data_IF_340576455917
#
_entry.id   IF_340576455917
#
_cell.length_a   1.000
_cell.length_b   1.000
_cell.length_c   1.000
_cell.angle_alpha   90.00
_cell.angle_beta   90.00
_cell.angle_gamma   90.00
#
_symmetry.space_group_name_H-M   'P 1'
#
loop_
_entity.id
_entity.type
_entity.pdbx_description
1 polymer ?
#
# COMPACT_ATOMS: atom_id res chain seq x y z
N UNK A 1 -19.18 53.47 -85.95
CA UNK A 1 -18.30 52.96 -85.28
C UNK A 1 -19.72 53.36 -84.05
N UNK A 2 -20.24 52.34 -83.55
CA UNK A 2 -21.35 52.65 -81.90
C UNK A 2 -20.60 52.03 -80.65
N UNK A 3 -19.95 53.12 -79.77
CA UNK A 3 -19.73 52.45 -78.70
C UNK A 3 -21.19 52.20 -78.00
N UNK A 4 -21.00 51.53 -76.88
CA UNK A 4 -21.97 51.32 -75.79
C UNK A 4 -22.38 51.33 -74.76
N UNK A 5 -23.44 52.14 -74.36
CA UNK A 5 -24.02 53.21 -73.34
C UNK A 5 -23.81 52.34 -72.63
N UNK A 6 -22.83 52.28 -71.16
CA UNK A 6 -23.11 51.65 -70.14
C UNK A 6 -23.86 52.34 -69.23
N UNK A 7 -25.51 51.40 -68.68
CA UNK A 7 -26.09 52.65 -67.94
C UNK A 7 -25.25 52.43 -65.86
N UNK A 8 -25.17 53.96 -65.82
CA UNK A 8 -24.90 54.00 -64.62
C UNK A 8 -25.84 53.80 -63.34
N UNK A 9 -24.74 52.83 -62.43
CA UNK A 9 -25.70 52.21 -61.11
C UNK A 9 -25.70 53.74 -60.64
N UNK A 10 -27.44 52.83 -59.84
CA UNK A 10 -28.11 53.75 -59.33
C UNK A 10 -27.45 54.50 -57.77
N UNK A 11 -27.82 55.57 -57.41
CA UNK A 11 -26.96 55.76 -56.29
C UNK A 11 -27.51 54.76 -55.16
N UNK A 12 -26.16 54.78 -54.53
CA UNK A 12 -26.70 53.99 -53.20
C UNK A 12 -27.27 55.04 -52.19
N UNK A 13 -28.42 54.62 -51.33
CA UNK A 13 -29.27 55.10 -50.97
C UNK A 13 -28.32 55.43 -49.49
N UNK A 14 -27.89 56.81 -49.30
CA UNK A 14 -27.41 57.14 -47.70
C UNK A 14 -28.24 56.70 -46.20
N UNK A 15 -27.77 55.93 -45.98
CA UNK A 15 -28.58 55.34 -44.39
C UNK A 15 -28.60 56.15 -43.83
N UNK A 16 -30.13 56.30 -43.16
CA UNK A 16 -30.23 57.55 -42.66
C UNK A 16 -30.14 57.43 -40.88
N UNK A 17 -29.51 58.61 -40.22
CA UNK A 17 -28.86 58.52 -38.84
C UNK A 17 -29.48 57.42 -38.21
N UNK A 18 -31.09 57.42 -38.26
CA UNK A 18 -31.52 56.47 -36.77
C UNK A 18 -31.54 55.03 -37.78
N UNK A 19 -31.20 54.87 -38.87
CA UNK A 19 -30.84 53.30 -38.79
C UNK A 19 -29.59 52.85 -38.73
N UNK A 20 -28.55 53.81 -38.80
CA UNK A 20 -27.45 53.72 -38.46
C UNK A 20 -26.98 53.47 -36.78
N UNK A 21 -27.99 54.15 -36.33
CA UNK A 21 -28.31 53.98 -34.74
C UNK A 21 -28.65 52.57 -34.25
N UNK A 22 -30.05 52.35 -34.80
CA UNK A 22 -30.71 50.92 -34.99
C UNK A 22 -29.39 49.38 -34.91
N UNK A 23 -28.64 49.46 -35.98
CA UNK A 23 -27.71 49.08 -36.53
C UNK A 23 -26.43 48.36 -35.38
N UNK A 24 -25.91 49.90 -35.11
CA UNK A 24 -25.27 50.04 -33.48
C UNK A 24 -25.46 49.42 -32.54
N UNK A 25 -27.27 49.52 -31.89
CA UNK A 25 -27.48 48.97 -30.90
C UNK A 25 -27.67 47.81 -31.16
N UNK A 26 -28.01 46.76 -32.14
CA UNK A 26 -28.23 45.33 -32.44
C UNK A 26 -26.68 44.96 -31.99
N UNK A 27 -25.99 45.58 -33.37
CA UNK A 27 -24.24 45.09 -32.96
C UNK A 27 -23.59 45.07 -31.45
N UNK A 28 -24.00 46.02 -30.67
CA UNK A 28 -23.61 45.95 -29.20
C UNK A 28 -24.57 44.94 -28.56
N UNK A 29 -25.70 44.77 -29.09
CA UNK A 29 -26.52 43.86 -28.29
C UNK A 29 -25.18 42.22 -28.18
N UNK A 30 -25.42 41.68 -29.52
CA UNK A 30 -24.76 40.78 -30.36
C UNK A 30 -23.44 40.73 -29.79
N UNK A 31 -22.37 41.64 -29.45
CA UNK A 31 -21.04 41.30 -29.43
C UNK A 31 -21.08 41.27 -27.68
N UNK A 32 -22.04 41.57 -26.71
CA UNK A 32 -22.40 41.39 -25.43
C UNK A 32 -23.03 40.13 -25.38
N UNK A 33 -23.75 39.15 -26.07
CA UNK A 33 -23.93 37.92 -25.93
C UNK A 33 -22.87 36.75 -26.29
N UNK A 34 -22.24 37.59 -27.43
CA UNK A 34 -20.96 36.50 -27.63
C UNK A 34 -19.96 36.67 -26.49
N UNK A 35 -19.91 37.29 -26.33
CA UNK A 35 -18.80 37.63 -24.45
C UNK A 35 -19.02 36.99 -23.81
N UNK A 36 -20.52 37.11 -23.32
CA UNK A 36 -21.23 36.04 -23.03
C UNK A 36 -20.56 34.73 -22.48
N UNK A 37 -21.25 33.88 -23.77
CA UNK A 37 -21.17 32.38 -24.20
C UNK A 37 -19.39 32.60 -24.04
N UNK A 38 -19.08 33.20 -24.70
CA UNK A 38 -17.34 32.74 -24.89
C UNK A 38 -16.86 32.45 -23.11
N UNK A 39 -17.57 33.32 -22.43
CA UNK A 39 -16.92 33.32 -20.42
C UNK A 39 -17.16 32.08 -20.27
N UNK A 40 -19.03 31.92 -20.18
CA UNK A 40 -19.77 30.53 -19.71
C UNK A 40 -18.84 29.33 -20.29
N UNK A 41 -18.94 29.42 -21.66
CA UNK A 41 -17.33 27.98 -22.75
C UNK A 41 -16.16 28.29 -21.91
N UNK A 42 -15.68 29.09 -21.53
CA UNK A 42 -13.90 29.05 -20.85
C UNK A 42 -14.38 28.26 -19.30
N UNK A 43 -15.09 29.07 -18.55
CA UNK A 43 -15.88 28.45 -17.19
C UNK A 43 -16.25 27.10 -17.46
N UNK A 44 -16.95 26.83 -18.52
CA UNK A 44 -16.97 25.50 -18.63
C UNK A 44 -15.96 24.43 -18.58
N UNK A 45 -14.86 25.12 -19.17
CA UNK A 45 -13.47 24.09 -19.86
C UNK A 45 -12.54 24.33 -18.38
N UNK A 46 -12.52 25.16 -17.84
CA UNK A 46 -11.82 25.17 -16.46
C UNK A 46 -12.08 23.92 -15.32
N UNK A 47 -13.87 24.23 -15.21
CA UNK A 47 -14.57 23.64 -14.43
C UNK A 47 -14.46 21.64 -15.01
N UNK A 48 -14.49 21.50 -16.40
CA UNK A 48 -14.00 19.87 -16.65
C UNK A 48 -12.79 19.95 -16.70
N UNK A 49 -12.12 20.62 -17.11
CA UNK A 49 -10.32 20.72 -16.73
C UNK A 49 -10.08 19.95 -15.22
N UNK A 50 -10.65 20.79 -14.59
CA UNK A 50 -10.91 20.23 -12.51
C UNK A 50 -11.10 18.87 -12.43
N UNK A 51 -11.99 18.92 -12.73
CA UNK A 51 -12.48 17.65 -12.31
C UNK A 51 -12.27 16.15 -12.67
N UNK A 52 -11.82 16.63 -14.15
CA UNK A 52 -10.79 15.38 -15.15
C UNK A 52 -9.18 15.13 -14.44
N UNK A 53 -9.10 16.44 -13.90
CA UNK A 53 -7.54 16.71 -12.84
C UNK A 53 -7.92 15.18 -11.35
N UNK A 54 -8.63 15.81 -10.44
CA UNK A 54 -9.28 15.53 -9.53
C UNK A 54 -9.50 14.07 -9.57
N UNK A 55 -9.87 13.28 -11.00
CA UNK A 55 -10.40 12.29 -10.99
C UNK A 55 -9.30 11.52 -11.18
N UNK A 56 -8.53 11.82 -11.87
CA UNK A 56 -7.09 11.81 -12.21
C UNK A 56 -6.42 11.03 -10.80
N UNK A 57 -6.34 12.00 -10.09
CA UNK A 57 -5.66 12.01 -8.87
C UNK A 57 -6.36 10.84 -7.84
N UNK A 58 -7.37 11.04 -7.90
CA UNK A 58 -8.11 9.46 -7.06
C UNK A 58 -7.82 8.36 -7.69
N UNK A 59 -7.68 8.12 -8.98
CA UNK A 59 -7.78 6.68 -9.45
C UNK A 59 -6.06 6.56 -9.18
N UNK A 60 -5.31 7.13 -9.25
CA UNK A 60 -4.03 7.39 -8.67
C UNK A 60 -3.59 6.78 -7.71
N UNK A 61 -4.40 7.40 -6.46
CA UNK A 61 -4.33 7.17 -5.01
C UNK A 61 -5.08 5.72 -4.81
N UNK A 62 -5.85 5.47 -5.78
CA UNK A 62 -6.73 4.16 -5.54
C UNK A 62 -5.95 3.11 -6.32
N UNK A 63 -5.21 3.22 -6.99
CA UNK A 63 -4.22 2.44 -8.26
C UNK A 63 -3.20 2.00 -6.54
N UNK A 64 -2.49 3.31 -6.21
CA UNK A 64 -1.21 3.44 -5.18
C UNK A 64 -1.90 2.24 -3.78
N UNK A 65 -3.11 2.80 -3.36
CA UNK A 65 -3.49 1.49 -2.52
C UNK A 65 -3.54 0.38 -2.76
N UNK A 66 -4.13 -0.49 -3.63
CA UNK A 66 -4.37 -1.76 -4.51
C UNK A 66 -2.98 -1.96 -4.28
N UNK A 67 -2.34 -1.17 -4.78
CA UNK A 67 -0.85 -2.24 -5.11
C UNK A 67 -0.31 -2.16 -3.51
N UNK A 68 -0.47 -1.02 -3.15
CA UNK A 68 0.42 -1.41 -1.56
C UNK A 68 -0.32 -2.56 -1.06
N UNK A 69 -1.57 -3.09 -0.87
CA UNK A 69 -2.19 -3.70 -0.54
C UNK A 69 -1.62 -5.33 -1.03
N UNK A 70 -1.73 -5.44 -2.36
CA UNK A 70 -1.11 -6.08 -3.14
C UNK A 70 0.65 -6.76 -3.42
N UNK A 71 0.97 -6.02 -2.43
CA UNK A 71 2.72 -6.40 -2.09
C UNK A 71 2.85 -6.70 -0.63
N UNK A 72 1.50 -6.66 -0.06
CA UNK A 72 1.81 -7.15 1.61
C UNK A 72 1.68 -8.91 1.65
N UNK A 73 2.31 -8.88 1.91
CA UNK A 73 2.92 -10.86 1.95
C UNK A 73 2.18 -11.05 3.40
N UNK A 74 1.26 -12.21 3.17
CA UNK A 74 0.64 -12.99 4.43
C UNK A 74 1.09 -14.35 4.80
N UNK A 75 1.91 -14.67 5.80
CA UNK A 75 2.42 -15.97 6.01
C UNK A 75 1.31 -16.59 6.33
N UNK A 76 0.59 -17.81 6.15
CA UNK A 76 0.60 -19.20 6.76
C UNK A 76 1.78 -20.05 6.92
N UNK A 77 1.36 -20.21 8.25
CA UNK A 77 2.27 -21.46 9.11
C UNK A 77 2.10 -22.86 8.87
N UNK A 78 2.44 -23.53 9.03
CA UNK A 78 2.17 -25.08 8.73
C UNK A 78 3.46 -26.35 9.42
N UNK A 79 3.16 -27.06 10.15
CA UNK A 79 4.07 -28.38 10.48
C UNK A 79 4.21 -28.05 12.07
N UNK A 80 4.55 -28.63 12.86
CA UNK A 80 5.27 -28.06 14.29
C UNK A 80 5.88 -29.05 14.78
N UNK A 81 6.75 -28.23 16.15
CA UNK A 81 7.80 -28.88 16.71
C UNK A 81 8.98 -28.07 16.25
N UNK A 82 10.53 -28.69 15.54
CA UNK A 82 11.06 -28.02 15.56
C UNK A 82 11.36 -26.81 14.51
N UNK A 83 10.48 -27.38 12.99
CA UNK A 83 9.83 -26.40 12.45
C UNK A 83 8.71 -26.08 11.99
N UNK A 84 9.01 -24.66 11.76
CA UNK A 84 7.11 -24.00 11.00
C UNK A 84 7.58 -23.20 9.66
N UNK A 85 7.20 -24.14 8.31
CA UNK A 85 7.09 -23.73 7.29
C UNK A 85 6.31 -22.33 6.95
N UNK A 86 6.67 -21.47 6.25
CA UNK A 86 6.02 -20.68 6.23
C UNK A 86 5.76 -20.38 4.35
N UNK A 87 4.32 -20.32 4.10
CA UNK A 87 3.78 -20.19 2.54
C UNK A 87 2.74 -18.72 2.42
N UNK A 88 3.24 -18.35 1.56
CA UNK A 88 2.18 -17.25 0.97
C UNK A 88 1.82 -17.69 -0.74
N UNK A 89 0.74 -17.74 -0.66
CA UNK A 89 -0.16 -18.03 -1.87
C UNK A 89 0.06 -17.15 -3.20
N UNK A 90 0.26 -16.05 -2.66
CA UNK A 90 0.32 -14.48 -3.91
C UNK A 90 1.62 -13.95 -4.15
N UNK A 91 3.21 -14.63 -3.31
CA UNK A 91 4.20 -14.10 -3.84
C UNK A 91 5.20 -15.25 -3.71
N UNK A 92 5.81 -15.24 -4.65
CA UNK A 92 6.91 -16.43 -4.99
C UNK A 92 8.19 -15.81 -3.80
N UNK A 93 8.04 -16.17 -2.82
CA UNK A 93 8.85 -15.81 -1.89
C UNK A 93 10.17 -16.35 -2.48
N UNK A 94 11.42 -15.20 -2.44
CA UNK A 94 12.56 -16.16 -2.68
C UNK A 94 13.46 -16.53 -1.09
N UNK A 95 13.49 -16.03 -0.27
CA UNK A 95 14.00 -15.86 1.09
C UNK A 95 13.24 -15.14 2.18
N UNK A 96 13.24 -14.99 3.60
CA UNK A 96 13.27 -14.48 4.69
C UNK A 96 14.35 -14.55 5.67
N UNK A 97 14.27 -12.93 6.59
CA UNK A 97 15.36 -12.82 7.30
C UNK A 97 14.30 -12.82 8.65
N UNK A 98 14.39 -13.44 9.91
CA UNK A 98 13.51 -13.36 10.95
C UNK A 98 14.31 -13.27 11.89
N UNK A 99 13.89 -12.24 12.43
CA UNK A 99 14.82 -11.35 14.07
C UNK A 99 13.94 -11.59 15.22
N UNK A 100 14.67 -12.23 16.45
CA UNK A 100 13.88 -12.39 17.81
C UNK A 100 13.91 -10.82 18.49
N UNK A 101 13.09 -11.05 19.46
CA UNK A 101 13.53 -10.06 20.63
C UNK A 101 15.14 -10.14 20.89
N UNK A 102 15.76 -8.94 21.16
CA UNK A 102 17.19 -8.41 21.67
C UNK A 102 17.01 -9.46 23.05
N UNK A 103 15.77 -8.92 23.84
CA UNK A 103 15.94 -9.38 25.13
C UNK A 103 16.28 -10.97 25.53
N UNK A 104 16.07 -11.84 24.37
CA UNK A 104 15.65 -13.07 24.38
C UNK A 104 17.61 -13.60 24.14
N UNK A 105 18.31 -12.57 23.54
CA UNK A 105 19.58 -13.10 23.39
C UNK A 105 19.65 -14.24 22.28
N UNK A 106 18.98 -14.12 21.37
CA UNK A 106 19.00 -15.04 20.43
C UNK A 106 19.25 -14.91 19.05
N UNK A 107 20.27 -15.47 17.90
CA UNK A 107 20.96 -14.64 16.68
C UNK A 107 19.38 -14.99 15.82
N UNK A 108 19.48 -14.13 14.97
CA UNK A 108 18.10 -14.12 14.11
C UNK A 108 18.86 -14.90 12.86
N UNK A 109 17.70 -15.35 12.06
CA UNK A 109 17.55 -16.65 10.84
C UNK A 109 17.62 -15.41 9.20
N UNK A 110 18.69 -15.23 9.30
CA UNK A 110 18.96 -14.86 7.47
C UNK A 110 18.90 -15.49 6.26
N UNK A 111 18.29 -15.15 5.50
CA UNK A 111 18.63 -16.10 4.14
C UNK A 111 17.83 -17.36 3.98
N UNK A 112 17.18 -17.17 5.06
CA UNK A 112 16.16 -18.45 4.86
C UNK A 112 15.37 -18.68 3.73
N UNK A 113 15.99 -20.12 3.18
CA UNK A 113 15.14 -20.82 1.54
C UNK A 113 15.26 -22.23 2.00
N UNK A 114 14.40 -22.34 1.79
CA UNK A 114 12.29 -22.34 1.55
C UNK A 114 12.25 -21.44 2.94
N UNK A 115 11.06 -20.85 2.94
CA UNK A 115 10.81 -19.82 4.05
C UNK A 115 9.97 -20.65 4.95
N UNK A 116 10.70 -20.65 6.41
CA UNK A 116 10.51 -21.64 7.53
C UNK A 116 11.02 -20.74 8.56
N UNK A 117 10.76 -21.17 10.08
CA UNK A 117 10.85 -20.80 10.76
C UNK A 117 11.27 -22.01 12.07
N UNK A 118 12.69 -21.90 12.04
CA UNK A 118 13.40 -23.22 12.98
C UNK A 118 13.74 -22.84 14.75
N UNK A 119 13.26 -23.76 15.31
CA UNK A 119 13.54 -23.64 16.56
C UNK A 119 14.99 -23.95 17.49
N UNK A 120 16.10 -23.88 16.27
CA UNK A 120 17.32 -24.19 16.93
C UNK A 120 18.10 -22.69 17.53
N UNK A 121 18.68 -23.08 18.47
CA UNK A 121 19.12 -21.52 19.39
C UNK A 121 17.76 -21.27 19.97
N UNK A 122 16.60 -21.46 19.87
CA UNK A 122 15.48 -20.48 20.51
C UNK A 122 14.83 -21.37 21.76
N UNK A 123 15.48 -22.50 21.48
CA UNK A 123 14.97 -23.58 21.93
C UNK A 123 15.46 -23.30 23.72
N UNK A 124 16.62 -22.83 23.90
CA UNK A 124 17.34 -22.81 24.95
C UNK A 124 17.27 -21.87 25.44
N UNK A 125 16.81 -20.54 25.12
CA UNK A 125 16.25 -19.43 25.07
C UNK A 125 14.88 -19.58 26.10
N UNK A 126 14.02 -20.35 25.09
CA UNK A 126 12.33 -20.81 25.74
C UNK A 126 12.51 -21.32 26.92
N UNK A 127 13.29 -21.96 27.21
CA UNK A 127 13.43 -23.35 28.15
C UNK A 127 13.75 -22.18 29.32
N UNK A 128 15.08 -21.06 29.31
CA UNK A 128 15.41 -20.63 30.32
C UNK A 128 14.22 -19.46 30.90
N UNK A 129 13.16 -18.89 29.76
CA UNK A 129 12.23 -18.16 30.10
C UNK A 129 11.18 -18.80 30.83
N UNK A 130 11.31 -20.41 30.53
CA UNK A 130 10.20 -20.81 31.65
C UNK A 130 10.51 -21.78 32.80
N UNK A 131 11.85 -21.39 33.38
CA UNK A 131 12.68 -21.90 34.36
C UNK A 131 11.79 -21.78 35.36
N UNK A 132 11.81 -22.69 36.49
CA UNK A 132 11.05 -22.34 37.78
C UNK A 132 9.60 -22.51 38.13
N UNK A 133 9.10 -22.75 36.41
CA UNK A 133 7.39 -22.80 36.34
C UNK A 133 7.01 -24.42 36.31
N UNK A 134 5.90 -24.67 35.73
CA UNK A 134 5.39 -25.82 35.40
C UNK A 134 6.04 -26.60 34.21
N UNK A 135 5.89 -28.19 33.93
CA UNK A 135 6.99 -28.71 32.78
C UNK A 135 6.07 -28.19 31.76
N UNK A 136 4.84 -28.13 31.69
CA UNK A 136 3.68 -27.68 30.40
C UNK A 136 3.33 -26.33 30.62
N UNK A 137 3.78 -25.73 29.59
CA UNK A 137 3.55 -24.24 29.41
C UNK A 137 3.07 -24.25 27.82
N UNK A 138 2.47 -23.07 27.57
CA UNK A 138 2.70 -22.23 26.39
C UNK A 138 2.43 -20.77 25.75
N UNK A 139 3.10 -20.37 25.30
CA UNK A 139 3.24 -18.85 25.03
C UNK A 139 3.05 -18.13 23.86
N UNK A 140 3.71 -17.21 23.29
CA UNK A 140 3.53 -16.45 22.32
C UNK A 140 5.29 -15.73 22.25
N UNK A 141 5.14 -15.81 21.07
CA UNK A 141 7.15 -15.32 21.10
C UNK A 141 6.34 -14.28 19.43
N UNK A 142 6.99 -13.12 19.80
CA UNK A 142 6.64 -12.28 18.47
C UNK A 142 8.13 -12.19 17.88
N UNK A 143 7.76 -12.19 16.74
CA UNK A 143 9.10 -12.43 15.50
C UNK A 143 9.02 -11.28 14.80
N UNK A 144 9.56 -10.59 14.09
CA UNK A 144 9.84 -10.14 13.09
C UNK A 144 10.11 -10.58 11.35
N UNK A 145 9.37 -10.76 10.92
CA UNK A 145 9.65 -11.77 9.30
C UNK A 145 9.95 -10.44 8.77
N UNK A 146 11.01 -10.78 7.73
CA UNK A 146 11.51 -9.70 6.50
C UNK A 146 11.67 -10.46 5.21
N UNK A 147 10.28 -10.36 4.76
CA UNK A 147 10.68 -11.11 3.12
C UNK A 147 10.76 -10.41 2.01
N UNK A 148 11.50 -11.04 1.22
CA UNK A 148 11.90 -10.90 -0.41
C UNK A 148 11.72 -11.59 -1.46
N UNK A 149 10.82 -10.68 -2.32
CA UNK A 149 10.45 -11.63 -3.49
C UNK A 149 10.85 -10.41 -5.01
N UNK A 150 10.61 -10.72 -6.19
CA UNK A 150 10.45 -10.33 -7.18
C UNK A 150 9.19 -9.88 -8.04
N UNK A 151 9.00 -9.03 -8.18
CA UNK A 151 7.77 -8.44 -8.82
C UNK A 151 8.14 -7.98 -9.98
N UNK A 152 8.29 -9.28 -11.09
CA UNK A 152 8.57 -8.89 -12.35
C UNK A 152 10.18 -8.82 -12.37
N UNK A 153 11.08 -7.63 -12.60
CA UNK A 153 12.01 -7.63 -12.06
C UNK A 153 12.89 -5.83 -11.43
N UNK A 154 11.87 -6.12 -10.45
CA UNK A 154 12.04 -4.83 -9.07
C UNK A 154 11.81 -5.91 -8.37
N UNK A 155 12.47 -5.90 -7.43
CA UNK A 155 13.15 -6.39 -6.05
C UNK A 155 12.06 -6.30 -5.02
N UNK A 156 11.02 -6.32 -4.13
CA UNK A 156 10.02 -6.45 -3.37
C UNK A 156 10.96 -6.56 -2.01
N UNK A 157 10.07 -5.74 -0.72
CA UNK A 157 10.47 -5.92 0.69
C UNK A 157 9.33 -5.91 1.40
N UNK A 158 8.82 -6.73 2.23
CA UNK A 158 7.83 -6.33 2.84
C UNK A 158 8.43 -6.88 4.50
N UNK A 159 7.83 -6.52 5.46
CA UNK A 159 8.45 -6.49 6.63
C UNK A 159 6.82 -7.04 7.65
N UNK A 160 6.72 -7.74 8.62
CA UNK A 160 5.80 -8.00 9.60
C UNK A 160 5.77 -8.48 10.61
N UNK A 161 5.04 -8.39 12.20
CA UNK A 161 5.67 -9.08 13.43
C UNK A 161 4.32 -10.21 13.44
N UNK A 162 5.52 -11.50 13.98
CA UNK A 162 4.20 -12.62 13.89
C UNK A 162 4.34 -12.93 15.34
N UNK A 163 3.11 -13.70 15.63
CA UNK A 163 3.35 -14.33 16.98
C UNK A 163 3.41 -16.01 16.90
N UNK A 164 4.54 -15.98 16.98
CA UNK A 164 4.75 -18.20 16.89
C UNK A 164 4.29 -18.50 18.50
N UNK A 165 2.95 -19.60 18.39
CA UNK A 165 3.06 -20.04 19.20
C UNK A 165 4.25 -21.49 19.61
N UNK A 166 4.38 -21.85 20.86
CA UNK A 166 5.11 -22.80 21.13
C UNK A 166 4.82 -23.05 22.94
N UNK A 167 4.82 -24.36 22.46
CA UNK A 167 4.53 -24.98 24.15
C UNK A 167 5.93 -25.76 24.09
N UNK A 168 5.82 -26.34 25.96
CA UNK A 168 6.62 -26.90 26.55
C UNK A 168 6.00 -28.28 26.91
N UNK A 169 6.89 -29.17 27.44
CA UNK A 169 6.49 -30.36 28.19
C UNK A 169 7.63 -30.74 28.67
N UNK A 170 7.13 -31.72 30.18
CA UNK A 170 8.50 -32.66 30.74
C UNK A 170 9.02 -33.57 30.24
N UNK A 171 10.21 -34.00 30.31
CA UNK A 171 10.66 -35.32 29.77
C UNK A 171 11.31 -36.04 30.72
N UNK A 172 11.13 -37.01 31.46
CA UNK A 172 12.09 -37.90 32.40
C UNK A 172 14.18 -38.19 31.83
N UNK A 173 14.26 -37.53 33.27
CA UNK A 173 15.53 -37.51 33.19
C UNK A 173 16.26 -36.50 31.75
N UNK A 174 15.90 -35.65 30.82
CA UNK A 174 15.68 -35.04 30.19
C UNK A 174 15.51 -33.18 30.49
N UNK A 175 16.14 -32.19 29.53
CA UNK A 175 15.71 -31.57 29.88
C UNK A 175 14.23 -31.12 29.70
N UNK A 176 13.75 -29.85 29.15
CA UNK A 176 12.40 -29.75 28.98
C UNK A 176 12.12 -29.33 27.29
N UNK A 177 11.10 -30.89 26.70
CA UNK A 177 10.73 -29.98 25.45
C UNK A 177 10.02 -28.97 25.29
N UNK A 178 10.35 -28.55 23.67
CA UNK A 178 10.10 -27.38 23.55
C UNK A 178 9.35 -27.61 21.73
N UNK A 179 8.17 -27.20 21.33
CA UNK A 179 7.61 -27.29 20.05
C UNK A 179 7.22 -25.93 19.73
N UNK A 180 7.48 -25.47 18.33
CA UNK A 180 6.40 -24.58 17.85
C UNK A 180 5.30 -25.50 17.30
N UNK A 181 4.17 -24.77 16.99
CA UNK A 181 2.77 -25.07 16.78
C UNK A 181 2.56 -24.23 15.77
N UNK A 182 2.88 -23.15 15.40
CA UNK A 182 2.24 -22.54 14.32
C UNK A 182 2.33 -20.82 14.49
N UNK A 183 2.30 -19.76 13.39
CA UNK A 183 2.59 -18.42 13.45
C UNK A 183 1.12 -17.26 12.90
N UNK A 184 0.99 -16.46 13.56
CA UNK A 184 -0.32 -15.53 12.97
C UNK A 184 0.35 -14.05 12.89
N UNK A 185 0.01 -13.78 12.25
CA UNK A 185 0.29 -11.84 11.44
C UNK A 185 -0.49 -11.14 12.72
N UNK A 186 0.18 -11.05 13.50
CA UNK A 186 -0.18 -9.26 14.41
C UNK A 186 0.14 -7.95 14.38
N UNK A 187 1.18 -7.43 13.62
CA UNK A 187 1.39 -6.28 13.04
C UNK A 187 1.83 -6.23 11.69
N UNK A 188 1.50 -4.91 10.90
CA UNK A 188 2.57 -4.81 10.05
C UNK A 188 3.55 -3.40 9.89
N UNK A 189 4.50 -3.99 9.45
CA UNK A 189 6.16 -3.37 9.95
C UNK A 189 7.03 -4.03 11.52
N UNK A 190 7.58 -2.94 11.95
CA UNK A 190 7.95 -3.34 13.41
C UNK A 190 9.62 -2.99 13.25
N UNK A 191 10.00 -2.89 14.76
CA UNK A 191 11.35 -2.87 14.85
C UNK A 191 11.98 -3.87 15.69
N UNK A 192 12.86 -3.89 16.34
CA UNK A 192 13.60 -4.70 17.19
C UNK A 192 12.90 -3.89 18.38
N UNK A 193 12.92 -3.14 18.92
CA UNK A 193 12.19 -2.05 20.08
C UNK A 193 11.03 -3.11 19.89
N UNK A 194 10.42 -2.79 18.94
CA UNK A 194 8.39 -3.27 19.08
C UNK A 194 8.57 -4.68 19.62
N UNK A 195 9.95 -5.49 19.39
CA UNK A 195 9.91 -7.12 19.33
C UNK A 195 9.79 -6.99 20.82
N UNK A 196 11.05 -6.53 21.62
CA UNK A 196 10.92 -6.19 22.98
C UNK A 196 10.19 -5.89 23.63
N UNK A 197 9.16 -4.84 23.31
CA UNK A 197 8.13 -4.56 24.06
C UNK A 197 6.74 -5.52 24.11
N UNK A 198 6.19 -6.08 23.17
CA UNK A 198 5.58 -7.27 23.22
C UNK A 198 6.53 -8.39 23.67
N UNK A 199 7.19 -8.89 23.46
CA UNK A 199 8.18 -9.86 24.37
C UNK A 199 7.95 -9.79 25.98
N UNK A 200 7.89 -8.72 26.08
CA UNK A 200 7.96 -8.19 27.68
C UNK A 200 6.44 -7.87 28.11
N UNK A 201 5.56 -8.23 27.38
CA UNK A 201 4.17 -8.63 27.87
C UNK A 201 3.67 -10.09 27.58
N UNK A 202 4.32 -10.69 26.60
CA UNK A 202 3.61 -12.25 26.77
C UNK A 202 5.10 -13.10 27.06
N UNK A 203 6.24 -12.53 27.78
CA UNK A 203 7.28 -13.17 28.62
C UNK A 203 6.38 -14.15 29.47
N UNK A 204 6.53 -15.39 30.03
CA UNK A 204 5.82 -16.16 31.03
C UNK A 204 6.34 -15.24 32.39
N UNK A 205 5.28 -15.21 33.24
CA UNK A 205 5.57 -14.46 34.68
C UNK A 205 6.15 -16.14 35.40
N UNK A 206 7.19 -15.44 35.93
CA UNK A 206 8.06 -16.93 36.95
C UNK A 206 7.02 -17.14 37.95
#
# INVERSE_FOLDING_TARGET
>A
MNDPIIPASPPALAETPAERAEKAAIRRRWIGLAELVGVAALLVSVVGLWLSWSDRQADQADKAKTSAEASLVTFTASGSGNTLNLSDDAHRIQEIAVAFPPALGVDDQTGVSPPKIELAGLDKALRAATDGGPDKRSGRLPVLITSTWWDGDTKRTDKAIYQVRWKTWGRLGRDRGVALEGASLSERGGSPTRLDALWAKEKPAN
#
